data_IF_426589168023
#
_entry.id   IF_426589168023
#
_cell.length_a   1.000
_cell.length_b   1.000
_cell.length_c   1.000
_cell.angle_alpha   90.00
_cell.angle_beta   90.00
_cell.angle_gamma   90.00
#
_symmetry.space_group_name_H-M   'P 1'
#
loop_
_entity.id
_entity.type
_entity.pdbx_description
1 polymer ?
#
# COMPACT_ATOMS: atom_id res chain seq x y z
N UNK A 1 -7.19 3.87 -1.27
CA UNK A 1 -6.26 3.57 -1.61
C UNK A 1 -5.63 2.14 -2.43
N UNK A 2 -6.36 1.40 -2.34
CA UNK A 2 -6.58 0.13 -3.82
C UNK A 2 -6.29 0.84 -5.06
N UNK A 3 -7.09 1.57 -5.86
CA UNK A 3 -7.21 2.55 -6.56
C UNK A 3 -5.69 3.15 -7.56
N UNK A 4 -4.56 3.35 -6.24
CA UNK A 4 -3.26 3.75 -6.63
C UNK A 4 -2.11 3.05 -7.12
N UNK A 5 -2.40 1.18 -7.67
CA UNK A 5 -1.63 0.76 -7.64
C UNK A 5 -0.31 0.64 -6.42
N UNK A 6 -0.43 0.79 -5.27
CA UNK A 6 0.09 0.92 -4.51
C UNK A 6 0.59 -0.42 -3.52
N UNK A 7 1.74 -0.81 -2.73
CA UNK A 7 1.94 -1.55 -2.08
C UNK A 7 0.67 -1.62 -0.84
N UNK A 8 -0.06 -1.99 -0.30
CA UNK A 8 -0.32 -2.05 0.98
C UNK A 8 -0.35 -3.62 1.45
N UNK A 9 -0.09 -4.01 2.58
CA UNK A 9 -0.27 -4.85 3.68
C UNK A 9 -1.74 -4.71 4.38
N UNK A 10 -2.43 -5.83 4.25
CA UNK A 10 -3.18 -5.30 5.39
C UNK A 10 -3.62 -6.40 6.25
N UNK A 11 -3.82 -6.11 7.65
CA UNK A 11 -3.60 -6.97 8.45
C UNK A 11 -5.19 -6.43 9.28
N UNK A 12 -5.54 -7.14 9.79
CA UNK A 12 -6.89 -7.09 11.07
C UNK A 12 -6.70 -5.82 11.75
N UNK A 13 -7.46 -4.98 11.60
CA UNK A 13 -7.76 -3.36 11.75
C UNK A 13 -6.31 -2.36 11.67
N UNK A 14 -6.02 -2.47 10.43
CA UNK A 14 -4.75 -1.88 10.52
C UNK A 14 -3.99 -1.95 8.96
N UNK A 15 -3.24 -1.16 8.12
CA UNK A 15 -2.56 -1.64 7.01
C UNK A 15 -1.30 -0.44 7.04
N UNK A 16 -0.64 -1.41 6.41
CA UNK A 16 0.79 -0.57 6.03
C UNK A 16 1.15 -0.74 4.91
N UNK A 17 1.82 0.46 4.12
CA UNK A 17 2.38 0.44 2.76
C UNK A 17 4.02 1.43 3.02
N UNK A 18 4.64 1.40 2.08
CA UNK A 18 5.72 2.10 1.74
C UNK A 18 5.50 3.27 2.05
N UNK A 19 6.55 4.35 2.82
CA UNK A 19 6.59 5.11 2.94
C UNK A 19 6.10 6.67 2.02
N UNK A 20 5.33 6.87 2.15
CA UNK A 20 4.47 7.79 0.89
C UNK A 20 4.01 9.24 1.35
N UNK A 21 4.40 10.54 1.22
CA UNK A 21 3.81 11.77 1.75
C UNK A 21 2.66 11.95 1.18
N UNK A 22 2.12 11.20 0.35
CA UNK A 22 0.89 11.70 -0.43
C UNK A 22 -0.24 10.85 0.45
N UNK A 23 0.00 9.30 0.52
CA UNK A 23 -0.66 8.22 1.11
C UNK A 23 -0.76 8.88 3.13
N UNK A 24 0.14 9.03 3.19
CA UNK A 24 0.26 9.78 4.81
C UNK A 24 -0.87 10.88 4.89
N UNK A 25 -0.76 11.50 3.90
CA UNK A 25 -1.55 12.77 3.82
C UNK A 25 -3.63 12.33 3.30
N UNK A 26 -3.23 11.64 2.69
CA UNK A 26 -4.20 10.76 2.49
C UNK A 26 -5.27 9.80 3.29
N UNK A 27 -4.46 9.05 4.23
CA UNK A 27 -4.44 8.56 5.37
C UNK A 27 -5.27 9.77 6.21
N UNK A 28 -4.50 10.41 6.97
CA UNK A 28 -5.17 11.27 7.50
C UNK A 28 -6.42 12.11 7.02
N UNK A 29 -6.73 12.90 6.65
CA UNK A 29 -7.95 12.87 5.28
C UNK A 29 -8.74 11.94 5.53
N UNK A 30 -8.94 10.70 5.43
CA UNK A 30 -9.83 9.66 6.25
C UNK A 30 -9.81 9.30 7.60
N UNK A 31 -9.40 10.60 7.92
CA UNK A 31 -9.56 9.75 10.17
C UNK A 31 -8.55 9.13 10.61
N UNK A 32 -7.72 8.46 9.95
CA UNK A 32 -7.03 7.53 10.25
C UNK A 32 -5.89 7.59 10.95
N UNK A 33 -4.91 7.23 11.63
CA UNK A 33 -3.69 7.41 12.59
C UNK A 33 -2.80 7.57 11.61
N UNK A 34 -1.51 7.34 11.21
CA UNK A 34 -0.49 7.22 10.66
C UNK A 34 0.99 7.22 11.63
N UNK A 35 1.78 6.28 11.16
CA UNK A 35 2.77 6.03 12.52
C UNK A 35 3.78 5.31 11.45
N UNK A 36 4.67 5.66 11.56
CA UNK A 36 6.25 5.49 10.93
C UNK A 36 6.92 4.49 11.93
N UNK A 37 6.89 3.32 10.89
CA UNK A 37 7.88 1.94 11.79
C UNK A 37 8.70 1.19 10.88
N UNK A 38 9.66 0.87 11.35
CA UNK A 38 10.35 -0.02 10.63
C UNK A 38 10.14 -1.96 10.85
N UNK A 39 9.37 -2.39 9.89
CA UNK A 39 9.14 -3.84 10.33
C UNK A 39 9.03 -4.79 8.92
N UNK A 40 9.51 -5.56 8.35
CA UNK A 40 9.05 -6.28 7.41
C UNK A 40 7.58 -6.40 7.17
N UNK A 41 7.65 -5.76 5.27
CA UNK A 41 6.66 -5.48 4.53
C UNK A 41 6.54 -6.25 3.39
N UNK A 42 5.30 -7.02 3.61
CA UNK A 42 5.27 -8.21 2.12
C UNK A 42 3.81 -7.42 1.76
N UNK A 43 3.57 -6.61 0.74
CA UNK A 43 2.49 -6.26 0.24
C UNK A 43 1.71 -7.98 -0.24
N UNK A 44 0.37 -7.73 -0.54
CA UNK A 44 -0.85 -8.86 -1.22
C UNK A 44 0.10 -9.09 -2.58
N UNK A 45 0.20 -10.17 -2.46
CA UNK A 45 0.59 -10.30 -4.40
C UNK A 45 -0.05 -10.30 -5.20
N UNK A 46 -1.21 -9.75 -4.95
CA UNK A 46 -2.25 -9.39 -6.15
C UNK A 46 -2.36 -8.05 -6.91
N UNK A 47 -1.32 -7.47 -6.94
CA UNK A 47 -1.43 -6.07 -6.82
C UNK A 47 -0.40 -5.69 -8.11
N UNK A 48 0.67 -6.31 -8.07
CA UNK A 48 2.19 -5.92 -8.48
C UNK A 48 1.81 -6.89 -9.87
N UNK A 49 1.05 -8.37 -10.24
CA UNK A 49 1.21 -8.73 -11.06
C UNK A 49 0.75 -9.04 -12.24
N UNK A 50 -0.09 -7.95 -13.04
CA UNK A 50 -0.40 -7.05 -14.34
C UNK A 50 0.36 -6.38 -15.18
N UNK A 51 1.65 -7.15 -15.15
CA UNK A 51 2.67 -6.39 -16.14
C UNK A 51 3.53 -7.37 -17.24
N UNK A 52 3.20 -8.66 -18.21
CA UNK A 52 3.86 -9.01 -19.29
C UNK A 52 2.33 -9.20 -19.97
N UNK A 53 2.53 -7.67 -20.67
CA UNK A 53 2.13 -8.12 -22.33
C UNK A 53 3.35 -8.79 -22.82
N UNK A 54 3.87 -9.65 -22.97
CA UNK A 54 4.68 -10.38 -23.94
C UNK A 54 3.80 -11.37 -25.46
N UNK A 55 3.66 -10.06 -26.03
CA UNK A 55 3.40 -10.92 -27.60
C UNK A 55 5.44 -11.33 -28.05
N UNK A 56 4.83 -12.84 -28.09
CA UNK A 56 5.86 -13.34 -29.49
C UNK A 56 5.43 -15.12 -28.84
#
# INVERSE_FOLDING_TARGET
LGNRHVALQLGPGWLRYPHDHVLDDMTRELGLTVSREQAPFEPEAGAYGGGHHRHA
#
